data_IF_290572515990
#
_entry.id   IF_290572515990
#
_cell.length_a   1.000
_cell.length_b   1.000
_cell.length_c   1.000
_cell.angle_alpha   90.00
_cell.angle_beta   90.00
_cell.angle_gamma   90.00
#
_symmetry.space_group_name_H-M   'P 1'
#
loop_
_entity.id
_entity.type
_entity.pdbx_description
1 polymer ?
#
# COMPACT_ATOMS: atom_id res chain seq x y z
N UNK A 1 29.30 21.08 -24.90
CA UNK A 1 28.68 20.77 -24.28
C UNK A 1 29.16 19.33 -23.63
N UNK A 2 29.63 18.95 -22.84
CA UNK A 2 30.03 17.66 -22.36
C UNK A 2 29.08 16.97 -21.88
N UNK A 3 28.68 15.59 -22.44
CA UNK A 3 27.68 14.69 -21.86
C UNK A 3 28.34 14.50 -20.34
N UNK A 4 27.09 14.18 -19.26
CA UNK A 4 27.13 14.13 -17.88
C UNK A 4 27.84 12.51 -18.14
N UNK A 5 29.03 11.67 -17.80
CA UNK A 5 29.17 10.72 -17.61
C UNK A 5 28.19 9.81 -16.95
N UNK A 6 28.46 8.47 -17.52
CA UNK A 6 28.63 7.20 -16.77
C UNK A 6 27.85 6.63 -15.63
N UNK A 7 26.88 7.47 -14.98
CA UNK A 7 25.83 6.81 -13.61
C UNK A 7 25.03 5.60 -14.34
N UNK A 8 25.05 4.60 -13.59
CA UNK A 8 23.70 3.60 -14.28
C UNK A 8 22.71 4.48 -13.24
N UNK A 9 21.39 4.00 -14.27
CA UNK A 9 20.49 4.34 -14.02
C UNK A 9 19.84 4.36 -12.76
N UNK A 10 18.91 5.20 -11.83
CA UNK A 10 18.78 5.23 -10.56
C UNK A 10 18.24 4.18 -10.39
N UNK A 11 17.48 2.99 -9.49
CA UNK A 11 16.52 2.27 -9.02
C UNK A 11 14.90 2.85 -9.76
N UNK A 12 15.03 3.92 -8.67
CA UNK A 12 13.44 4.67 -8.40
C UNK A 12 12.89 5.03 -10.21
N UNK A 13 14.24 5.16 -11.17
CA UNK A 13 13.77 5.34 -12.69
C UNK A 13 13.50 3.63 -13.47
N UNK A 14 14.39 2.98 -13.03
CA UNK A 14 14.09 1.20 -13.44
C UNK A 14 12.71 1.00 -13.14
N UNK A 15 12.32 1.24 -12.08
CA UNK A 15 11.25 0.89 -11.47
C UNK A 15 10.59 1.67 -12.54
N UNK A 16 10.42 3.34 -12.57
CA UNK A 16 9.44 3.91 -13.26
C UNK A 16 8.87 3.46 -14.68
N UNK A 17 10.19 3.09 -15.39
CA UNK A 17 10.51 2.94 -16.44
C UNK A 17 9.70 1.30 -16.76
N UNK A 18 9.49 0.43 -15.22
CA UNK A 18 8.94 -0.67 -15.85
C UNK A 18 7.37 -1.10 -15.43
N UNK A 19 6.95 0.24 -14.57
CA UNK A 19 5.39 0.60 -14.15
C UNK A 19 4.95 1.24 -15.25
N UNK A 20 5.11 2.78 -15.62
CA UNK A 20 4.46 3.17 -16.43
C UNK A 20 4.36 2.43 -17.87
N UNK A 21 4.80 1.56 -18.47
CA UNK A 21 4.17 1.05 -19.67
C UNK A 21 3.66 -0.23 -19.11
N UNK A 22 3.60 -1.14 -18.17
CA UNK A 22 3.25 -2.06 -17.65
C UNK A 22 1.52 -2.27 -18.20
N UNK A 23 1.15 -3.34 -18.92
CA UNK A 23 -0.23 -3.20 -19.50
C UNK A 23 -0.43 -4.85 -18.78
N UNK A 24 -2.07 -5.08 -18.53
CA UNK A 24 -2.66 -5.80 -17.91
C UNK A 24 -2.31 -7.62 -18.74
N UNK A 25 -2.24 -6.94 -20.13
CA UNK A 25 -2.04 -8.41 -21.13
C UNK A 25 -0.73 -8.94 -20.87
N UNK A 26 0.66 -8.35 -20.44
CA UNK A 26 1.32 -8.66 -20.39
C UNK A 26 1.91 -9.16 -19.16
N UNK A 27 0.94 -9.43 -17.82
CA UNK A 27 0.75 -10.44 -16.63
C UNK A 27 0.71 -11.62 -16.87
N UNK A 28 1.72 -12.63 -16.46
CA UNK A 28 1.46 -13.92 -16.27
C UNK A 28 0.07 -14.42 -15.87
N UNK A 29 -0.45 -15.46 -16.12
CA UNK A 29 -1.73 -15.79 -15.91
C UNK A 29 -1.79 -15.58 -14.32
N UNK A 30 -1.06 -16.44 -13.81
CA UNK A 30 -0.39 -16.83 -11.82
C UNK A 30 -0.26 -15.68 -11.91
N UNK A 31 -0.01 -14.56 -11.93
CA UNK A 31 0.25 -13.53 -11.25
C UNK A 31 -1.61 -12.50 -11.56
N UNK A 32 -2.32 -12.95 -12.35
CA UNK A 32 -3.66 -12.18 -11.98
C UNK A 32 -4.50 -12.97 -11.30
N UNK A 33 -4.20 -14.82 -11.42
CA UNK A 33 -4.86 -15.00 -10.07
C UNK A 33 -4.93 -14.91 -8.82
N UNK A 34 -3.35 -14.96 -8.52
CA UNK A 34 -2.48 -14.48 -7.09
C UNK A 34 -3.16 -13.29 -6.76
N UNK A 35 -2.99 -11.89 -7.88
CA UNK A 35 -3.36 -10.62 -7.40
C UNK A 35 -5.24 -10.83 -6.87
N UNK A 36 -6.24 -11.17 -7.38
CA UNK A 36 -7.19 -11.60 -7.01
C UNK A 36 -7.30 -12.00 -6.12
N UNK A 37 -6.47 -13.13 -5.41
CA UNK A 37 -6.36 -13.95 -4.47
C UNK A 37 -6.47 -13.02 -3.56
N UNK A 38 -5.71 -12.30 -3.51
CA UNK A 38 -4.64 -11.47 -1.90
C UNK A 38 -6.30 -10.50 -1.88
N UNK A 39 -6.80 -10.00 -2.85
CA UNK A 39 -7.93 -8.86 -3.14
C UNK A 39 -8.98 -9.49 -2.22
N UNK A 40 -9.23 -10.52 -2.42
CA UNK A 40 -10.48 -11.61 -1.65
C UNK A 40 -9.89 -11.81 -0.55
N UNK A 41 -8.59 -11.85 -0.22
CA UNK A 41 -8.01 -12.20 1.40
C UNK A 41 -8.13 -11.25 1.83
N UNK A 42 -7.57 -9.71 1.05
CA UNK A 42 -7.82 -8.31 2.46
C UNK A 42 -9.38 -8.01 2.59
N UNK A 43 -10.13 -8.07 1.39
CA UNK A 43 -11.43 -7.67 1.72
C UNK A 43 -12.32 -8.54 2.92
N UNK A 44 -11.79 -9.99 2.90
CA UNK A 44 -12.67 -10.86 4.06
C UNK A 44 -11.59 -10.57 5.60
N UNK A 45 -10.39 -10.09 5.17
CA UNK A 45 -9.80 -9.20 6.81
C UNK A 45 -10.83 -8.15 7.13
N UNK A 46 -10.81 -7.29 6.31
CA UNK A 46 -11.87 -6.01 6.89
C UNK A 46 -13.29 -6.42 7.18
N UNK A 47 -13.71 -7.33 6.58
CA UNK A 47 -15.07 -7.96 7.14
C UNK A 47 -14.73 -8.26 8.57
N UNK A 48 -13.76 -9.56 8.73
CA UNK A 48 -13.42 -10.10 10.11
C UNK A 48 -13.56 -8.78 11.21
N UNK A 49 -12.55 -7.44 11.01
CA UNK A 49 -12.63 -6.61 11.23
C UNK A 49 -13.57 -5.77 11.85
N UNK A 50 -14.61 -5.97 10.99
CA UNK A 50 -15.68 -5.23 11.11
C UNK A 50 -16.14 -4.30 12.57
N UNK A 51 -16.42 -5.37 13.88
CA UNK A 51 -16.66 -4.51 15.18
C UNK A 51 -15.98 -4.78 16.16
N UNK A 52 -14.42 -4.76 15.68
CA UNK A 52 -13.00 -5.09 16.28
C UNK A 52 -12.70 -3.77 16.67
N UNK A 53 -12.04 -3.51 17.98
CA UNK A 53 -12.03 -2.13 18.67
C UNK A 53 -11.01 -0.52 18.20
N UNK A 54 -9.75 -1.91 17.22
CA UNK A 54 -8.94 -1.09 16.34
C UNK A 54 -9.89 -0.23 15.47
N UNK A 55 -10.81 -0.81 14.40
CA UNK A 55 -11.91 -0.40 13.74
C UNK A 55 -12.59 0.66 13.61
N UNK A 56 -13.18 0.17 14.75
CA UNK A 56 -13.93 1.66 15.67
C UNK A 56 -13.30 2.79 15.96
N UNK A 57 -12.19 3.02 16.27
CA UNK A 57 -11.18 3.59 16.46
C UNK A 57 -10.44 4.59 15.83
N UNK A 58 -10.09 4.13 14.95
CA UNK A 58 -9.56 4.06 13.03
C UNK A 58 -10.54 5.04 12.65
N UNK A 59 -11.73 4.95 13.03
CA UNK A 59 -12.93 5.49 12.30
C UNK A 59 -13.20 7.08 12.54
N UNK A 60 -13.36 6.47 14.26
CA UNK A 60 -13.51 7.57 14.77
C UNK A 60 -12.58 8.72 14.70
N UNK A 61 -11.08 8.36 14.69
CA UNK A 61 -10.46 9.35 14.40
C UNK A 61 -10.50 10.04 13.32
N UNK A 62 -10.85 9.29 12.18
CA UNK A 62 -10.17 9.77 11.06
C UNK A 62 -11.90 10.80 10.86
N UNK A 63 -12.76 10.75 11.35
CA UNK A 63 -14.45 11.45 11.24
C UNK A 63 -13.88 12.49 12.24
N UNK A 64 -13.19 12.39 12.96
CA UNK A 64 -12.75 13.74 13.97
C UNK A 64 -11.55 14.82 13.30
N UNK A 65 -10.78 13.91 12.79
CA UNK A 65 -9.40 15.05 12.19
C UNK A 65 -10.29 15.50 10.36
N UNK A 66 -11.40 14.85 9.66
CA UNK A 66 -12.01 15.08 8.92
C UNK A 66 -13.19 15.95 9.21
N UNK A 67 -13.29 15.86 9.89
CA UNK A 67 -14.94 17.32 10.40
C UNK A 67 -15.04 18.64 9.17
N UNK A 68 -16.09 17.95 8.43
CA UNK A 68 -16.51 19.37 7.61
C UNK A 68 -16.66 18.75 6.35
N UNK A 69 -16.27 17.72 5.40
CA UNK A 69 -16.41 17.49 4.16
C UNK A 69 -16.63 15.87 3.86
N UNK A 70 -17.59 15.79 2.71
CA UNK A 70 -18.11 14.65 2.39
C UNK A 70 -16.76 13.77 1.54
N UNK A 71 -16.56 12.57 1.83
CA UNK A 71 -15.01 11.70 1.32
C UNK A 71 -15.39 11.34 0.31
N UNK A 72 -14.30 11.57 -0.73
CA UNK A 72 -14.03 10.87 -2.27
C UNK A 72 -13.77 9.71 -2.00
N UNK A 73 -13.78 8.79 -1.00
CA UNK A 73 -13.03 7.19 -1.15
C UNK A 73 -14.03 6.48 -0.09
N UNK A 74 -14.14 5.37 0.33
CA UNK A 74 -15.52 4.35 0.93
C UNK A 74 -14.24 3.85 2.09
N UNK A 75 -14.74 3.63 3.23
CA UNK A 75 -14.24 3.11 4.17
C UNK A 75 -15.18 1.49 4.31
N UNK A 76 -14.55 0.54 3.92
CA UNK A 76 -14.40 -0.90 4.00
C UNK A 76 -15.54 -1.48 4.63
N UNK A 77 -16.72 -1.95 3.99
CA UNK A 77 -17.95 -2.55 5.27
C UNK A 77 -19.04 -1.38 5.91
N UNK A 78 -18.22 -0.34 6.53
CA UNK A 78 -19.25 0.88 6.93
C UNK A 78 -20.03 1.98 5.79
N UNK A 79 -18.80 1.85 4.78
CA UNK A 79 -19.71 2.26 3.82
C UNK A 79 -19.88 3.91 3.86
N UNK A 80 -18.94 4.39 4.94
CA UNK A 80 -18.83 5.89 5.27
C UNK A 80 -17.78 6.10 4.75
N UNK A 81 -18.08 7.33 4.07
CA UNK A 81 -17.14 8.35 2.93
C UNK A 81 -16.37 9.21 3.74
N UNK A 82 -15.09 9.17 3.53
CA UNK A 82 -13.90 9.44 4.11
C UNK A 82 -12.91 10.34 2.76
N UNK A 83 -11.63 11.63 3.28
CA UNK A 83 -10.86 11.51 2.17
C UNK A 83 -9.97 10.81 1.43
N UNK A 84 -9.23 10.36 0.41
CA UNK A 84 -8.79 9.37 0.02
C UNK A 84 -7.68 8.76 0.90
N UNK A 85 -6.78 9.64 1.61
CA UNK A 85 -5.63 9.02 2.60
C UNK A 85 -6.79 8.40 3.74
N UNK A 86 -7.92 9.07 4.69
CA UNK A 86 -8.99 8.54 5.19
C UNK A 86 -9.05 7.40 4.97
N UNK A 87 -10.12 7.33 4.48
CA UNK A 87 -10.43 6.11 3.81
C UNK A 87 -9.07 4.77 3.80
N UNK A 88 -8.27 5.42 3.39
CA UNK A 88 -6.94 4.18 3.04
C UNK A 88 -6.25 4.04 4.54
N UNK A 89 -6.24 4.60 5.36
CA UNK A 89 -5.81 4.67 6.53
C UNK A 89 -6.45 3.39 7.76
N UNK A 90 -8.48 3.68 7.94
CA UNK A 90 -9.01 2.50 7.66
C UNK A 90 -8.97 1.74 7.38
N UNK A 91 -9.02 1.50 5.95
CA UNK A 91 -9.10 -0.09 5.17
C UNK A 91 -7.87 -0.49 5.69
N UNK A 92 -6.61 0.32 5.42
CA UNK A 92 -5.33 -0.26 6.29
C UNK A 92 -5.16 -1.09 7.59
N UNK A 93 -5.61 -0.17 8.36
CA UNK A 93 -6.40 -0.96 10.16
C UNK A 93 -7.00 -1.70 9.94
N UNK A 94 -7.97 -1.65 9.71
CA UNK A 94 -9.40 -2.68 8.89
C UNK A 94 -8.55 -3.78 8.74
N UNK A 95 -7.83 -3.70 7.31
CA UNK A 95 -7.20 -4.84 6.69
C UNK A 95 -6.30 -5.43 7.84
N UNK A 96 -5.82 -5.05 8.65
CA UNK A 96 -4.61 -5.59 9.80
C UNK A 96 -5.60 -5.85 10.96
N UNK A 97 -6.39 -5.37 11.40
CA UNK A 97 -6.53 -6.16 12.76
C UNK A 97 -7.77 -7.13 11.95
N UNK A 98 -8.36 -7.56 11.10
CA UNK A 98 -8.83 -8.87 10.94
C UNK A 98 -7.58 -9.81 10.90
N UNK A 99 -6.86 -10.07 10.45
CA UNK A 99 -5.68 -11.44 10.65
C UNK A 99 -5.04 -11.96 9.54
N UNK A 100 -6.26 -12.27 8.79
CA UNK A 100 -6.04 -12.48 7.08
C UNK A 100 -5.04 -11.81 6.48
N UNK A 101 -3.86 -11.64 6.35
CA UNK A 101 -2.80 -11.15 5.45
C UNK A 101 -1.93 -11.96 5.12
N UNK A 102 -1.84 -11.49 3.67
CA UNK A 102 -0.53 -12.16 2.82
C UNK A 102 0.61 -11.85 3.47
N UNK A 103 1.72 -12.58 3.17
CA UNK A 103 3.06 -12.58 3.67
C UNK A 103 4.37 -13.07 2.92
N UNK A 104 4.99 -12.75 2.50
CA UNK A 104 6.16 -12.44 2.23
C UNK A 104 7.35 -12.34 2.65
N UNK A 105 8.38 -13.69 2.81
CA UNK A 105 9.83 -14.03 2.99
C UNK A 105 9.07 -14.51 5.06
N UNK A 106 8.03 -14.44 5.27
CA UNK A 106 7.67 -14.57 7.06
C UNK A 106 8.01 -13.71 7.41
N UNK A 107 7.84 -12.17 7.48
CA UNK A 107 8.31 -11.21 7.60
C UNK A 107 7.58 -9.97 7.47
N UNK A 108 6.99 -9.73 6.28
CA UNK A 108 5.90 -8.66 5.92
C UNK A 108 4.78 -9.20 5.42
N UNK A 109 3.60 -7.89 5.67
CA UNK A 109 2.71 -8.37 4.87
C UNK A 109 1.97 -6.95 3.74
N UNK A 110 2.94 -7.34 2.85
CA UNK A 110 2.11 -6.50 1.27
C UNK A 110 0.82 -5.82 1.50
N UNK A 111 -0.04 -6.41 1.03
CA UNK A 111 -1.63 -7.12 0.75
C UNK A 111 -2.27 -5.47 1.83
N UNK A 112 -1.61 -5.17 3.11
CA UNK A 112 -2.16 -4.59 4.15
C UNK A 112 -1.56 -2.79 4.06
N UNK A 113 -0.83 -2.62 3.33
CA UNK A 113 -0.68 -1.51 2.72
C UNK A 113 -1.29 -1.17 0.94
N UNK A 114 -0.63 -2.02 0.18
CA UNK A 114 -1.07 -1.90 -1.18
C UNK A 114 -2.53 -1.63 -1.29
N UNK A 115 -3.12 -2.86 -0.54
CA UNK A 115 -4.83 -3.15 -1.38
C UNK A 115 -5.38 -1.53 -0.91
N UNK A 116 -5.42 -1.15 0.27
CA UNK A 116 -6.28 -0.26 0.51
C UNK A 116 -5.94 1.47 -0.27
N UNK A 117 -4.51 1.66 -0.48
CA UNK A 117 -4.23 2.40 -1.52
C UNK A 117 -5.04 1.98 -2.70
N UNK A 118 -4.68 0.98 -3.42
CA UNK A 118 -5.35 0.95 -4.69
C UNK A 118 -6.60 1.04 -4.69
N UNK A 119 -7.15 0.23 -3.74
CA UNK A 119 -8.88 0.01 -3.36
C UNK A 119 -9.19 1.78 -3.71
N UNK A 120 -9.06 2.77 -2.81
CA UNK A 120 -8.95 4.57 -2.85
C UNK A 120 -8.71 4.83 -4.12
N UNK A 121 -7.77 4.28 -4.72
CA UNK A 121 -7.40 5.04 -5.92
C UNK A 121 -8.51 4.85 -7.36
N UNK A 122 -9.03 3.65 -7.17
CA UNK A 122 -9.75 2.63 -8.21
C UNK A 122 -10.93 3.30 -8.02
N UNK A 123 -11.54 3.18 -6.75
CA UNK A 123 -13.07 4.17 -6.68
C UNK A 123 -12.77 5.43 -6.95
N UNK A 124 -11.77 6.21 -6.77
CA UNK A 124 -11.70 7.77 -7.51
C UNK A 124 -11.20 8.01 -8.20
N UNK A 125 -10.93 7.08 -9.28
CA UNK A 125 -10.70 7.12 -10.73
C UNK A 125 -11.71 6.29 -11.85
N UNK A 126 -12.51 5.45 -11.17
CA UNK A 126 -13.77 4.50 -11.71
C UNK A 126 -12.72 3.49 -12.57
N UNK A 127 -11.48 2.87 -12.54
CA UNK A 127 -10.82 2.23 -13.26
C UNK A 127 -11.74 0.83 -13.24
N UNK A 128 -11.17 0.31 -14.76
CA UNK A 128 -11.56 -0.84 -14.84
C UNK A 128 -10.58 -1.94 -13.78
N UNK A 129 -11.13 -3.20 -13.36
CA UNK A 129 -10.59 -4.47 -12.73
C UNK A 129 -9.41 -4.84 -13.63
N UNK A 130 -9.08 -5.05 -14.63
CA UNK A 130 -7.52 -5.03 -15.53
C UNK A 130 -6.83 -3.94 -15.27
N UNK A 131 -7.50 -2.56 -14.78
CA UNK A 131 -6.58 -1.48 -14.42
C UNK A 131 -5.88 -1.64 -12.79
N UNK A 132 -6.77 -1.89 -12.30
CA UNK A 132 -6.90 -1.82 -10.95
C UNK A 132 -5.62 -3.23 -10.55
N UNK A 133 -5.53 -4.83 -11.10
CA UNK A 133 -4.85 -5.88 -10.94
C UNK A 133 -4.08 -5.19 -11.81
N UNK A 134 -3.78 -4.60 -12.54
CA UNK A 134 -1.99 -4.32 -13.30
C UNK A 134 -1.48 -2.83 -12.13
N UNK A 135 -2.44 -1.93 -11.39
CA UNK A 135 -1.61 -1.40 -10.55
C UNK A 135 -1.47 -2.02 -9.31
N UNK A 136 -1.97 -2.96 -8.71
CA UNK A 136 -1.70 -4.22 -7.76
C UNK A 136 -0.37 -4.83 -7.90
N UNK A 137 -0.37 -5.33 -8.81
CA UNK A 137 0.70 -6.01 -9.68
C UNK A 137 2.32 -5.40 -9.22
N UNK A 138 2.24 -4.36 -10.23
CA UNK A 138 2.79 -3.04 -10.11
C UNK A 138 3.30 -2.85 -9.07
N UNK A 139 2.42 -2.44 -7.80
CA UNK A 139 2.82 -2.16 -6.03
C UNK A 139 3.84 -3.28 -5.60
N UNK A 140 2.84 -4.44 -5.62
CA UNK A 140 3.48 -5.33 -5.22
C UNK A 140 5.08 -5.61 -5.90
N UNK A 141 5.51 -6.17 -7.23
CA UNK A 141 6.49 -6.37 -7.79
C UNK A 141 8.03 -5.15 -7.16
N UNK A 142 6.79 -3.62 -7.06
CA UNK A 142 7.97 -2.48 -6.50
C UNK A 142 8.36 -3.06 -5.18
N UNK A 143 7.52 -3.07 -4.09
CA UNK A 143 8.08 -3.17 -2.76
C UNK A 143 8.50 -4.30 -2.65
N UNK A 144 8.44 -5.56 -3.15
CA UNK A 144 8.75 -6.92 -2.96
C UNK A 144 10.18 -7.02 -3.60
N UNK A 145 10.50 -6.04 -4.42
CA UNK A 145 11.90 -6.24 -5.09
C UNK A 145 13.13 -5.31 -4.01
N UNK A 146 12.16 -4.28 -3.80
CA UNK A 146 13.11 -3.15 -2.71
C UNK A 146 13.36 -3.83 -0.92
N UNK A 147 12.52 -4.79 -0.66
CA UNK A 147 12.31 -5.40 0.26
C UNK A 147 12.88 -6.86 0.47
N UNK A 148 13.11 -7.54 -0.25
CA UNK A 148 13.38 -8.85 -0.54
C UNK A 148 14.84 -9.41 0.11
N UNK A 149 15.94 -8.64 -0.20
CA UNK A 149 16.91 -8.58 0.36
C UNK A 149 17.71 -8.27 2.00
N UNK A 150 16.59 -7.34 2.39
CA UNK A 150 16.71 -6.27 3.64
C UNK A 150 16.02 -6.57 4.35
N UNK A 151 14.56 -6.85 4.28
CA UNK A 151 13.77 -7.26 5.15
C UNK A 151 14.36 -8.48 6.71
N UNK A 152 15.32 -9.08 6.49
CA UNK A 152 16.08 -9.60 8.27
C UNK A 152 16.73 -8.54 8.27
N UNK A 153 17.42 -7.50 8.07
CA UNK A 153 19.03 -6.89 8.58
C UNK A 153 18.04 -5.57 9.10
N UNK A 154 17.07 -5.20 8.11
CA UNK A 154 16.21 -3.88 8.71
C UNK A 154 15.33 -4.27 10.00
N UNK A 155 14.87 -5.35 10.22
CA UNK A 155 14.16 -6.03 11.43
C UNK A 155 15.53 -6.45 13.06
N UNK A 156 16.18 -6.58 12.43
CA UNK A 156 17.69 -6.97 12.87
C UNK A 156 18.17 -5.66 13.77
N UNK A 157 17.87 -4.26 12.83
CA UNK A 157 18.34 -2.79 13.08
C UNK A 157 17.39 -2.42 14.24
N UNK A 158 16.06 -3.06 14.23
CA UNK A 158 15.16 -2.51 14.77
C UNK A 158 13.92 -1.39 14.23
N UNK A 159 13.97 -1.42 13.04
CA UNK A 159 12.62 -1.34 11.82
C UNK A 159 12.07 -2.24 11.57
N UNK A 160 10.82 -1.68 11.62
CA UNK A 160 9.91 -2.95 10.91
C UNK A 160 10.08 -2.84 9.56
N UNK A 161 9.91 -3.98 8.60
CA UNK A 161 9.95 -4.21 7.36
C UNK A 161 8.55 -3.89 6.94
N UNK A 162 7.61 -4.00 7.01
CA UNK A 162 6.35 -4.26 6.83
C UNK A 162 6.13 -1.93 6.17
N UNK A 163 5.77 -1.05 7.32
CA UNK A 163 5.91 0.29 7.17
C UNK A 163 7.44 0.84 6.26
N UNK A 164 8.19 0.51 6.62
CA UNK A 164 9.24 1.02 5.79
C UNK A 164 9.28 0.71 4.36
N UNK A 165 8.85 -0.25 4.02
CA UNK A 165 8.89 -1.04 2.33
C UNK A 165 7.29 -0.79 1.70
N UNK A 166 6.27 -1.08 2.21
CA UNK A 166 4.91 -0.95 2.06
C UNK A 166 4.52 0.23 1.18
N UNK A 167 5.05 1.29 2.30
CA UNK A 167 4.66 2.65 1.44
C UNK A 167 4.93 2.92 -0.13
N UNK A 168 5.86 2.25 -0.41
CA UNK A 168 6.33 2.16 -2.10
C UNK A 168 5.39 1.40 -2.98
N UNK A 169 5.07 0.31 -2.18
CA UNK A 169 3.85 -0.51 -2.75
C UNK A 169 2.80 0.07 -2.57
N UNK A 170 2.41 1.11 -1.79
CA UNK A 170 1.06 1.50 -1.90
C UNK A 170 1.03 2.97 -3.14
N UNK A 171 2.00 3.30 -3.17
CA UNK A 171 1.82 4.97 -3.82
C UNK A 171 2.44 4.38 -5.03
N UNK A 172 3.05 3.61 -5.63
CA UNK A 172 3.03 2.93 -7.00
C UNK A 172 1.75 1.92 -7.35
N UNK A 173 1.08 1.41 -6.48
CA UNK A 173 -0.34 0.94 -7.18
C UNK A 173 -1.21 2.01 -6.98
N UNK A 174 -1.13 3.29 -6.59
CA UNK A 174 -2.26 4.38 -6.51
C UNK A 174 -1.67 5.04 -7.86
N UNK A 175 -0.56 5.35 -8.03
CA UNK A 175 0.06 6.21 -8.89
C UNK A 175 -0.62 5.31 -10.51
N UNK A 176 0.41 4.51 -10.63
CA UNK A 176 -0.61 3.27 -11.95
C UNK A 176 -1.60 3.47 -11.78
N UNK A 177 -2.52 2.98 -11.14
CA UNK A 177 -4.45 3.40 -11.45
C UNK A 177 -4.94 4.45 -11.70
N UNK A 178 -3.44 5.71 -10.94
CA UNK A 178 -4.28 7.23 -11.67
C UNK A 178 -3.24 7.09 -13.00
N UNK A 179 -2.82 6.55 -13.83
CA UNK A 179 -2.14 6.75 -14.98
C UNK A 179 -1.29 7.74 -14.58
N UNK A 180 -0.22 7.62 -13.79
CA UNK A 180 0.71 8.71 -14.13
C UNK A 180 2.25 7.80 -15.18
N UNK A 181 2.99 8.85 -15.44
CA UNK A 181 4.35 8.85 -16.11
C UNK A 181 4.86 8.11 -15.66
N UNK A 182 6.01 7.70 -16.43
CA UNK A 182 7.41 7.17 -15.67
C UNK A 182 8.14 8.41 -14.54
N UNK A 183 8.08 9.78 -15.25
CA UNK A 183 8.79 11.16 -14.13
C UNK A 183 8.02 11.39 -12.90
N UNK A 184 6.34 10.97 -13.22
CA UNK A 184 5.75 11.08 -12.16
C UNK A 184 5.69 10.41 -10.72
N UNK A 185 5.87 8.48 -11.59
CA UNK A 185 5.90 7.88 -10.68
C UNK A 185 7.91 7.53 -9.85
N UNK A 186 8.30 8.08 -10.26
CA UNK A 186 9.68 8.42 -10.20
C UNK A 186 9.89 9.15 -9.16
N UNK A 187 8.43 10.47 -8.89
CA UNK A 187 8.90 11.37 -8.22
C UNK A 187 8.18 10.61 -7.14
N UNK A 188 7.03 10.20 -7.24
CA UNK A 188 6.15 9.11 -6.14
C UNK A 188 6.96 8.49 -5.19
N UNK A 189 7.65 7.55 -5.63
CA UNK A 189 9.01 6.42 -5.02
C UNK A 189 10.15 7.47 -4.47
N UNK A 190 10.25 8.89 -5.16
CA UNK A 190 11.56 10.03 -4.26
C UNK A 190 10.41 10.25 -3.17
N UNK A 191 9.39 10.14 -3.11
CA UNK A 191 8.16 11.03 -2.21
C UNK A 191 8.05 9.78 -0.84
N UNK A 192 8.39 8.94 -1.47
CA UNK A 192 8.32 7.69 -0.26
C UNK A 192 9.04 7.63 0.46
N UNK A 193 10.35 8.17 0.22
CA UNK A 193 11.54 7.72 0.83
C UNK A 193 11.93 8.82 1.76
N UNK A 194 11.28 10.14 1.80
CA UNK A 194 10.82 10.94 3.08
C UNK A 194 10.06 10.35 4.05
N UNK A 195 8.94 9.76 3.96
CA UNK A 195 7.87 9.10 5.03
C UNK A 195 7.89 7.72 5.30
N UNK A 196 9.03 6.65 4.37
CA UNK A 196 9.61 5.87 5.33
C UNK A 196 9.72 5.42 6.58
N UNK A 197 9.14 5.05 7.40
CA UNK A 197 9.16 4.88 8.77
C UNK A 197 8.81 3.63 9.40
N UNK A 198 8.31 3.83 10.49
CA UNK A 198 8.09 2.47 11.99
C UNK A 198 9.09 1.83 12.11
N UNK A 199 9.13 1.56 13.69
CA UNK A 199 9.77 0.96 14.48
C UNK A 199 9.61 -0.18 15.18
N UNK A 200 10.04 -1.14 15.37
CA UNK A 200 9.86 -2.40 16.24
C UNK A 200 8.97 -1.69 17.51
N UNK A 201 9.58 -1.26 18.67
CA UNK A 201 9.95 -0.43 19.57
C UNK A 201 8.34 -0.75 20.14
N UNK A 202 7.26 -0.23 19.51
CA UNK A 202 5.64 -0.26 20.33
C UNK A 202 5.37 -1.56 20.13
N UNK A 203 5.48 -2.44 19.21
CA UNK A 203 5.56 -4.11 18.72
C UNK A 203 5.89 -4.84 19.99
N UNK A 204 7.62 -3.74 19.97
CA UNK A 204 8.05 -5.27 21.09
C UNK A 204 7.62 -4.14 22.52
N UNK A 205 7.46 -3.36 22.66
CA UNK A 205 6.73 -3.08 23.90
C UNK A 205 5.43 -3.46 24.54
N UNK A 206 4.62 -4.02 23.61
CA UNK A 206 2.98 -4.33 23.60
C UNK A 206 2.11 -3.37 23.13
N UNK A 207 2.80 -1.89 22.47
CA UNK A 207 2.37 -0.87 22.27
C UNK A 207 1.06 -1.00 21.27
N UNK A 208 0.31 -0.34 21.34
CA UNK A 208 -0.72 -0.88 19.63
C UNK A 208 -1.27 0.88 19.05
N UNK A 209 -1.45 0.36 18.21
CA UNK A 209 -1.37 1.58 16.80
C UNK A 209 -3.07 2.60 17.37
N UNK A 210 -3.92 1.95 18.14
CA UNK A 210 -4.81 2.70 18.56
C UNK A 210 -5.24 2.06 20.22
N UNK A 211 -5.79 3.46 20.56
CA UNK A 211 -5.73 3.53 22.25
C UNK A 211 -6.69 1.82 22.44
N UNK A 212 -6.29 1.52 23.53
CA UNK A 212 -7.05 0.96 24.63
C UNK A 212 -8.21 1.52 25.37
N UNK A 213 -9.29 1.64 25.15
CA UNK A 213 -10.37 2.77 25.69
C UNK A 213 -10.15 3.21 26.99
#
# INVERSE_FOLDING_TARGET
>A
MARLDGKAESLSRQFAAFVAPLRFDELPPEVVDRAKGVTLQALTSALLARDLPASRQALALMQEEESGGGGAATVLVSGTKLTRSGAAFVNAEMILAGGKWDTFRMLTHPGSAILPAAIAAAETTGCSGRAFLTGLAAGYEVMLRMAAEFIPTVMARGFHAGPVFGIFGAAVAAAKIQGFDASQIHSTIAQCVNLASGNLEGARSGGRSLREG
#
